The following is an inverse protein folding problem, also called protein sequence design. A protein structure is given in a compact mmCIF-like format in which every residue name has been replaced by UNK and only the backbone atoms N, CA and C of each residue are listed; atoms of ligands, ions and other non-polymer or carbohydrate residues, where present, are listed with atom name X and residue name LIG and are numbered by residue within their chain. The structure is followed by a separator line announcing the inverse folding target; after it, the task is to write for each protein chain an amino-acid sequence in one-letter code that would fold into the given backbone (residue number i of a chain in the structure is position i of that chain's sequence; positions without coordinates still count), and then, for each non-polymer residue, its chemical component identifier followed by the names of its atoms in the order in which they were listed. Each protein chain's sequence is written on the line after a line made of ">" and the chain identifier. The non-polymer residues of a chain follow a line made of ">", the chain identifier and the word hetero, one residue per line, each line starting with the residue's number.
data_IF_584870495710
#
_entry.id   IF_584870495710
#
_cell.length_a   1.000
_cell.length_b   1.000
_cell.length_c   1.000
_cell.angle_alpha   90.00
_cell.angle_beta   90.00
_cell.angle_gamma   90.00
#
_symmetry.space_group_name_H-M   'P 1'
#
loop_
_entity.id
_entity.type
_entity.pdbx_description
1 polymer ?
#
# COMPACT_ATOMS: atom_id res chain seq x y z
N UNK A 1 -17.10 -17.96 9.62
CA UNK A 1 -17.10 -16.62 10.36
C UNK A 1 -17.62 -17.06 11.66
N UNK A 2 -17.83 -16.07 12.39
CA UNK A 2 -18.85 -15.58 13.43
C UNK A 2 -20.47 -15.67 13.03
N UNK A 3 -20.32 -15.02 11.89
CA UNK A 3 -22.02 -15.20 10.98
C UNK A 3 -22.23 -16.58 11.01
N UNK A 4 -21.08 -17.70 10.25
CA UNK A 4 -21.80 -18.90 9.78
C UNK A 4 -21.81 -19.53 11.10
N UNK A 5 -21.48 -18.92 11.85
CA UNK A 5 -21.94 -19.90 13.19
C UNK A 5 -23.03 -19.59 13.69
N UNK A 6 -23.72 -18.20 13.59
CA UNK A 6 -24.71 -17.80 13.86
C UNK A 6 -26.04 -18.48 13.09
N UNK A 7 -25.37 -18.34 11.53
CA UNK A 7 -26.41 -19.33 11.13
C UNK A 7 -26.83 -20.15 10.91
N UNK A 8 -25.74 -21.23 11.55
CA UNK A 8 -25.54 -22.90 11.91
C UNK A 8 -26.22 -22.96 12.77
N UNK A 9 -25.76 -22.12 13.91
CA UNK A 9 -27.07 -22.12 15.26
C UNK A 9 -28.25 -22.03 15.30
N UNK A 10 -28.89 -21.47 14.17
CA UNK A 10 -30.42 -20.64 14.35
C UNK A 10 -30.73 -21.40 13.31
N UNK A 11 -30.04 -22.88 12.98
CA UNK A 11 -30.86 -23.83 12.04
C UNK A 11 -31.74 -24.86 12.75
N UNK A 12 -32.99 -24.71 12.20
CA UNK A 12 -33.94 -25.17 12.98
C UNK A 12 -34.12 -27.18 12.46
N UNK A 13 -33.09 -27.54 11.92
CA UNK A 13 -32.16 -28.49 11.72
C UNK A 13 -31.76 -29.28 12.75
N UNK A 14 -30.93 -28.81 13.18
CA UNK A 14 -30.21 -28.98 14.61
C UNK A 14 -31.18 -29.20 15.89
N UNK A 15 -31.13 -30.49 16.44
CA UNK A 15 -31.69 -30.78 17.39
C UNK A 15 -31.01 -30.38 18.82
N UNK A 16 -29.41 -30.15 18.93
CA UNK A 16 -29.23 -29.61 19.80
C UNK A 16 -28.17 -28.19 18.88
N UNK A 17 -28.08 -27.51 20.07
CA UNK A 17 -26.98 -26.11 19.92
C UNK A 17 -25.70 -26.55 19.64
N UNK A 18 -25.33 -26.64 18.92
CA UNK A 18 -23.64 -27.35 18.72
C UNK A 18 -23.19 -25.95 19.06
N UNK A 19 -22.71 -25.69 20.04
CA UNK A 19 -22.13 -24.55 20.51
C UNK A 19 -20.29 -24.16 19.71
N UNK A 20 -20.24 -25.22 19.11
CA UNK A 20 -18.43 -25.29 18.29
C UNK A 20 -18.93 -26.50 16.97
N UNK A 21 -17.97 -25.63 16.03
CA UNK A 21 -17.47 -26.44 14.68
C UNK A 21 -16.55 -27.64 15.62
N UNK A 22 -16.96 -29.07 15.13
CA UNK A 22 -15.68 -30.00 15.31
C UNK A 22 -14.46 -29.66 15.13
N UNK A 23 -14.51 -29.38 13.05
CA UNK A 23 -13.30 -29.41 12.92
C UNK A 23 -13.12 -27.77 11.91
N UNK A 24 -12.23 -27.34 12.05
CA UNK A 24 -11.84 -26.03 11.09
C UNK A 24 -10.27 -26.22 10.06
N UNK A 25 -10.64 -26.38 8.97
CA UNK A 25 -9.76 -26.16 7.72
C UNK A 25 -9.15 -24.83 7.85
N UNK A 26 -7.93 -24.17 7.80
CA UNK A 26 -7.13 -22.89 7.53
C UNK A 26 -5.96 -22.83 6.95
N UNK A 27 -5.90 -21.77 5.74
CA UNK A 27 -4.52 -21.45 5.38
C UNK A 27 -3.70 -21.33 6.81
N UNK A 28 -2.26 -21.04 6.14
CA UNK A 28 -1.32 -20.28 7.75
C UNK A 28 -1.69 -18.79 7.83
N UNK A 29 -2.56 -18.04 7.35
CA UNK A 29 -3.42 -17.12 7.77
C UNK A 29 -3.95 -17.13 8.96
N UNK A 30 -4.28 -18.01 9.30
CA UNK A 30 -4.82 -18.14 10.81
C UNK A 30 -3.61 -18.06 11.85
N UNK A 31 -2.60 -18.21 11.65
CA UNK A 31 -1.46 -18.28 12.84
C UNK A 31 -1.53 -16.72 13.46
N UNK A 32 -1.64 -15.46 13.11
CA UNK A 32 -1.76 -14.72 13.51
C UNK A 32 -3.43 -14.01 13.95
N UNK A 33 -3.19 -13.14 15.06
CA UNK A 33 -4.34 -12.60 15.09
C UNK A 33 -5.96 -13.05 15.31
N UNK A 34 -6.12 -14.53 15.15
CA UNK A 34 -7.62 -14.92 15.67
C UNK A 34 -7.62 -15.65 17.02
N UNK A 35 -8.36 -15.39 17.73
CA UNK A 35 -8.37 -16.02 18.93
C UNK A 35 -9.83 -17.36 18.53
N UNK A 36 -9.12 -18.25 19.06
CA UNK A 36 -10.10 -19.48 18.60
C UNK A 36 -9.68 -20.17 20.03
N UNK A 37 -10.61 -20.23 21.26
CA UNK A 37 -10.54 -20.16 22.37
C UNK A 37 -10.92 -22.02 22.49
N UNK A 38 -10.48 -23.13 22.83
CA UNK A 38 -10.50 -24.45 22.86
C UNK A 38 -10.23 -25.16 21.80
N UNK A 39 -9.41 -25.07 21.29
CA UNK A 39 -8.93 -26.26 20.46
C UNK A 39 -7.66 -27.25 21.34
N UNK A 40 -8.85 -28.48 20.98
CA UNK A 40 -7.87 -29.55 21.90
C UNK A 40 -7.04 -30.08 20.95
N UNK A 41 -7.05 -30.33 19.53
CA UNK A 41 -5.95 -31.01 18.64
C UNK A 41 -5.90 -29.61 17.27
N UNK A 42 -4.46 -29.96 16.97
CA UNK A 42 -4.24 -29.45 15.65
C UNK A 42 -3.23 -30.33 15.05
N UNK A 43 -3.21 -30.39 13.71
CA UNK A 43 -2.96 -31.26 12.32
C UNK A 43 -2.55 -30.32 11.47
N UNK A 44 -1.11 -30.52 11.36
CA UNK A 44 -0.08 -29.79 10.31
C UNK A 44 -0.29 -30.64 9.36
N UNK A 45 -0.47 -30.28 7.91
CA UNK A 45 -0.60 -30.92 6.90
C UNK A 45 0.74 -31.06 6.48
N UNK A 46 2.07 -30.48 6.80
CA UNK A 46 3.44 -30.38 6.67
C UNK A 46 4.30 -29.79 7.31
N UNK A 47 5.21 -29.94 7.36
CA UNK A 47 6.37 -29.66 8.37
C UNK A 47 6.41 -27.75 8.04
N UNK A 48 6.00 -27.02 8.98
CA UNK A 48 5.91 -25.47 9.27
C UNK A 48 7.44 -25.05 8.51
N UNK A 49 7.73 -23.92 7.80
CA UNK A 49 8.97 -23.43 7.36
C UNK A 49 10.03 -23.10 8.51
N UNK A 50 9.99 -23.24 9.59
CA UNK A 50 10.58 -22.86 10.86
C UNK A 50 10.16 -23.02 11.82
N UNK A 51 10.77 -23.09 13.49
CA UNK A 51 10.75 -23.41 14.62
C UNK A 51 9.31 -22.42 15.01
N UNK A 52 9.73 -21.24 14.75
CA UNK A 52 9.03 -20.08 14.92
C UNK A 52 7.24 -20.45 14.48
N UNK A 53 7.18 -20.68 13.29
CA UNK A 53 6.06 -20.84 12.48
C UNK A 53 5.39 -22.61 13.17
N UNK A 54 6.31 -23.13 13.49
CA UNK A 54 5.88 -24.48 13.98
C UNK A 54 5.19 -24.33 15.78
N UNK A 55 5.76 -23.20 16.49
CA UNK A 55 5.37 -22.59 17.57
C UNK A 55 4.22 -21.93 17.75
N UNK A 56 3.72 -21.23 16.65
CA UNK A 56 2.75 -20.36 16.20
C UNK A 56 1.36 -21.14 16.19
N UNK A 57 1.56 -22.28 15.50
CA UNK A 57 0.80 -23.33 14.68
C UNK A 57 0.21 -24.29 15.74
N UNK A 58 1.20 -24.53 16.24
CA UNK A 58 1.11 -25.71 17.71
C UNK A 58 0.40 -25.26 18.59
N UNK A 59 1.31 -23.64 19.43
CA UNK A 59 0.35 -22.93 19.85
C UNK A 59 -0.91 -22.58 20.43
N UNK A 60 -2.32 -23.33 19.10
CA UNK A 60 -3.22 -23.21 19.05
C UNK A 60 -4.09 -24.24 19.47
N UNK A 61 -3.68 -25.11 20.25
CA UNK A 61 -3.85 -25.95 21.41
C UNK A 61 -3.37 -26.20 22.54
N UNK A 62 -4.74 -26.44 23.16
CA UNK A 62 -4.07 -26.50 24.73
C UNK A 62 -4.11 -25.20 25.54
N UNK A 63 -4.64 -24.54 25.40
CA UNK A 63 -4.98 -23.18 25.83
C UNK A 63 -5.77 -23.45 26.73
N UNK A 64 -6.04 -22.56 27.73
CA UNK A 64 -6.13 -22.26 29.89
C UNK A 64 -6.14 -23.74 30.38
N UNK A 65 -5.05 -24.54 29.96
CA UNK A 65 -4.39 -25.67 30.61
C UNK A 65 -4.83 -26.75 30.24
N UNK A 66 -5.42 -27.02 29.00
CA UNK A 66 -6.19 -28.17 28.46
C UNK A 66 -4.78 -29.32 27.54
N UNK A 67 -5.55 -30.36 27.52
CA UNK A 67 -4.67 -31.27 26.84
C UNK A 67 -4.93 -31.06 25.56
N UNK A 68 -3.62 -31.28 24.95
CA UNK A 68 -3.44 -30.66 23.58
C UNK A 68 -3.07 -32.08 22.89
N UNK A 69 -3.35 -32.01 21.42
CA UNK A 69 -2.32 -32.85 20.30
C UNK A 69 -2.13 -32.49 19.23
N UNK A 70 -0.77 -32.47 18.93
CA UNK A 70 -0.32 -31.80 17.96
C UNK A 70 0.27 -32.99 16.90
N UNK A 71 0.00 -33.00 15.41
CA UNK A 71 -0.11 -33.95 14.53
C UNK A 71 0.84 -33.18 13.57
N UNK A 72 1.63 -33.65 13.16
CA UNK A 72 2.19 -33.05 11.70
C UNK A 72 2.72 -34.36 11.19
N UNK A 73 2.56 -33.80 9.49
CA UNK A 73 2.51 -34.82 8.53
C UNK A 73 3.36 -34.60 7.88
N UNK A 74 4.69 -35.41 7.52
CA UNK A 74 5.76 -35.47 6.86
C UNK A 74 5.63 -35.99 5.60
N UNK A 75 5.50 -35.39 4.62
CA UNK A 75 5.43 -35.78 3.18
C UNK A 75 6.86 -36.75 2.64
N UNK A 76 6.59 -37.69 2.18
CA UNK A 76 7.79 -38.51 2.27
C UNK A 76 8.75 -37.51 0.66
N UNK A 77 7.77 -36.85 -0.20
CA UNK A 77 8.77 -36.59 -1.66
C UNK A 77 9.25 -34.92 -1.30
N UNK A 78 9.21 -34.17 0.20
CA UNK A 78 9.47 -33.24 0.25
C UNK A 78 10.98 -33.61 1.54
N UNK A 79 12.18 -33.25 1.05
CA UNK A 79 13.41 -33.02 1.12
C UNK A 79 13.06 -32.20 2.84
N UNK A 80 12.33 -31.27 3.22
CA UNK A 80 12.46 -30.51 3.96
C UNK A 80 11.52 -31.20 5.12
N UNK A 81 10.17 -31.94 5.12
CA UNK A 81 9.56 -32.85 5.63
C UNK A 81 10.43 -33.67 5.89
N UNK A 82 11.24 -34.41 5.74
CA UNK A 82 11.65 -35.96 5.79
C UNK A 82 12.97 -35.07 6.93
N UNK A 83 13.69 -34.01 6.31
CA UNK A 83 14.80 -34.15 7.31
C UNK A 83 14.44 -33.36 8.32
N UNK A 84 13.19 -32.64 9.03
CA UNK A 84 12.60 -32.62 10.08
C UNK A 84 12.05 -33.76 11.05
N UNK A 85 11.60 -34.43 9.79
CA UNK A 85 11.51 -36.27 10.43
C UNK A 85 11.94 -36.90 11.46
N UNK A 86 13.55 -36.78 10.52
CA UNK A 86 14.50 -37.73 11.66
C UNK A 86 14.90 -36.29 12.62
N UNK A 87 14.77 -35.44 12.52
CA UNK A 87 15.82 -33.96 13.97
C UNK A 87 14.31 -33.33 13.77
N UNK A 88 13.02 -34.17 14.74
CA UNK A 88 11.87 -33.70 15.05
C UNK A 88 12.48 -32.20 16.42
N UNK A 89 13.01 -32.63 16.90
CA UNK A 89 13.69 -32.01 18.42
C UNK A 89 14.06 -30.08 17.61
N UNK A 90 14.95 -30.21 16.14
CA UNK A 90 14.99 -29.24 15.80
C UNK A 90 13.36 -28.29 15.17
N UNK A 91 12.76 -29.01 14.85
CA UNK A 91 11.69 -28.33 14.95
C UNK A 91 10.53 -27.73 16.13
N UNK A 92 10.89 -28.70 17.06
CA UNK A 92 10.13 -27.89 18.43
C UNK A 92 10.26 -27.86 19.35
N UNK A 93 11.76 -28.14 19.59
CA UNK A 93 12.54 -27.28 20.57
C UNK A 93 13.63 -26.11 19.75
N UNK A 94 13.56 -25.43 18.29
CA UNK A 94 14.50 -25.03 17.60
C UNK A 94 14.49 -23.46 17.96
N UNK A 95 15.25 -22.86 17.93
CA UNK A 95 15.65 -21.61 17.94
C UNK A 95 15.06 -20.34 17.42
N UNK A 96 13.37 -19.63 18.07
CA UNK A 96 12.84 -19.14 17.40
C UNK A 96 14.26 -17.53 17.26
N UNK A 97 14.70 -16.67 15.98
CA UNK A 97 15.11 -16.54 16.01
C UNK A 97 14.56 -14.75 16.15
N UNK A 98 14.71 -13.93 17.00
CA UNK A 98 13.97 -12.31 16.86
C UNK A 98 13.87 -11.70 15.24
N UNK A 99 12.98 -11.49 14.86
CA UNK A 99 13.18 -10.73 13.53
C UNK A 99 14.65 -9.27 13.41
N UNK A 100 15.39 -9.42 12.41
CA UNK A 100 16.47 -8.66 12.76
C UNK A 100 16.07 -7.45 11.70
N UNK A 101 16.10 -5.97 12.22
CA UNK A 101 15.76 -4.79 10.75
C UNK A 101 17.12 -4.71 11.03
N UNK A 102 16.97 -4.44 9.16
CA UNK A 102 18.90 -4.02 8.31
C UNK A 102 18.59 -2.85 8.47
N UNK A 103 19.02 -1.97 9.72
CA UNK A 103 19.10 -0.58 9.78
C UNK A 103 20.00 0.13 8.83
N UNK A 104 21.03 -0.82 8.08
CA UNK A 104 22.21 0.16 6.61
C UNK A 104 20.93 0.31 5.43
N UNK A 105 19.85 0.37 5.64
CA UNK A 105 19.17 0.13 4.27
C UNK A 105 18.97 1.89 4.41
N UNK A 106 19.38 2.12 3.00
CA UNK A 106 19.85 3.62 3.08
C UNK A 106 18.16 4.18 2.77
N UNK A 107 17.43 3.84 2.44
CA UNK A 107 15.92 4.09 1.93
C UNK A 107 14.88 4.06 3.20
N UNK A 108 15.22 3.30 3.63
CA UNK A 108 14.61 3.20 5.72
C UNK A 108 15.22 4.68 5.82
N UNK A 109 16.72 4.86 6.02
CA UNK A 109 17.50 6.00 6.37
C UNK A 109 16.69 7.19 6.32
N UNK A 110 16.92 7.49 4.52
CA UNK A 110 16.27 8.70 4.09
C UNK A 110 15.18 9.23 4.58
N UNK A 111 13.82 7.96 4.34
CA UNK A 111 12.71 8.23 4.97
C UNK A 111 12.53 8.93 6.26
N UNK A 112 13.55 8.36 7.38
CA UNK A 112 13.55 8.41 8.65
C UNK A 112 13.89 10.30 9.01
N UNK A 113 15.28 10.34 7.91
CA UNK A 113 15.51 11.73 8.09
C UNK A 113 15.04 12.42 7.66
N UNK A 114 13.88 12.13 6.86
CA UNK A 114 12.72 12.94 5.86
C UNK A 114 11.84 13.80 7.01
N UNK A 115 11.61 12.40 7.65
CA UNK A 115 10.24 12.39 8.82
C UNK A 115 11.08 13.36 9.92
N UNK A 116 11.82 13.50 10.14
CA UNK A 116 12.59 14.28 11.61
C UNK A 116 12.82 15.84 10.90
N UNK A 117 12.94 15.92 9.87
CA UNK A 117 12.66 16.93 8.90
C UNK A 117 11.69 17.62 8.97
N UNK A 118 10.64 16.77 8.07
CA UNK A 118 9.04 17.41 8.57
C UNK A 118 8.77 17.63 9.93
N UNK A 119 9.02 16.71 11.08
CA UNK A 119 8.79 17.27 12.21
C UNK A 119 8.99 18.56 12.65
N UNK A 120 10.66 18.96 12.58
CA UNK A 120 10.98 19.54 13.08
C UNK A 120 10.40 21.63 12.19
N UNK A 121 9.95 21.18 10.90
CA UNK A 121 9.69 22.02 10.46
C UNK A 121 8.12 22.96 11.47
N UNK A 122 7.56 21.81 12.37
CA UNK A 122 6.48 22.41 13.19
C UNK A 122 5.12 22.88 12.11
N UNK A 123 5.15 22.46 10.69
CA UNK A 123 3.48 22.86 9.78
C UNK A 123 2.91 21.84 10.08
N UNK A 124 1.28 22.59 10.50
CA UNK A 124 0.57 21.13 10.07
C UNK A 124 -0.13 21.04 8.80
N UNK A 125 0.22 19.23 8.14
CA UNK A 125 -0.20 19.62 7.09
C UNK A 125 -1.65 19.33 6.94
N UNK A 126 -2.17 19.68 5.93
CA UNK A 126 -3.96 19.14 6.19
C UNK A 126 -3.94 17.55 5.59
N UNK A 127 -5.28 17.10 5.63
CA UNK A 127 -5.72 15.97 5.57
C UNK A 127 -5.83 15.56 4.11
N UNK A 128 -5.95 16.28 3.16
CA UNK A 128 -5.37 15.92 1.78
C UNK A 128 -4.32 17.08 0.73
N UNK A 129 -3.77 16.58 -0.28
CA UNK A 129 -3.08 17.42 -0.18
C UNK A 129 -3.21 18.62 -1.52
N UNK A 130 -4.51 18.41 -2.17
CA UNK A 130 -5.15 19.95 -2.88
C UNK A 130 -4.81 21.02 -2.09
N UNK A 131 -5.21 21.21 -0.50
CA UNK A 131 -4.88 22.60 0.06
C UNK A 131 -3.73 23.22 -0.02
N UNK A 132 -2.60 22.30 0.27
CA UNK A 132 -0.72 22.41 0.53
C UNK A 132 -0.48 22.86 -1.17
N UNK A 133 -1.28 22.93 -2.46
CA UNK A 133 -0.51 23.35 -3.99
C UNK A 133 -1.69 24.42 -4.27
N UNK A 134 -1.04 25.48 -4.82
CA UNK A 134 -1.57 26.31 -6.01
C UNK A 134 -2.09 25.75 -7.11
N UNK A 135 -3.18 25.11 -7.26
CA UNK A 135 -3.60 24.68 -8.24
C UNK A 135 -3.77 25.58 -9.64
N UNK A 136 -3.83 26.71 -9.48
CA UNK A 136 -4.02 27.47 -10.90
C UNK A 136 -3.13 27.65 -11.97
N UNK A 137 -1.46 27.59 -10.83
CA UNK A 137 -0.49 27.85 -11.76
C UNK A 137 0.01 26.54 -11.85
N UNK A 138 0.42 26.85 -13.17
CA UNK A 138 1.39 25.80 -14.13
C UNK A 138 2.24 25.11 -12.96
N UNK A 139 2.46 23.69 -13.30
CA UNK A 139 2.97 22.78 -12.24
C UNK A 139 2.89 22.41 -10.97
N UNK A 140 1.52 23.83 -10.81
CA UNK A 140 0.85 23.28 -9.42
C UNK A 140 1.69 23.28 -8.10
N UNK A 141 2.75 24.58 -7.69
CA UNK A 141 3.71 24.82 -6.98
C UNK A 141 3.30 24.38 -5.37
N UNK A 142 4.12 24.00 -4.47
CA UNK A 142 3.37 24.56 -3.03
C UNK A 142 3.30 26.00 -2.91
N UNK A 143 1.88 26.19 -1.97
CA UNK A 143 1.52 27.23 -1.67
C UNK A 143 2.88 28.19 -1.30
N UNK A 144 2.88 29.36 -1.33
CA UNK A 144 4.11 30.41 -0.94
C UNK A 144 4.26 30.23 0.52
N UNK A 145 3.18 30.16 1.42
CA UNK A 145 3.72 29.95 3.30
C UNK A 145 3.78 28.87 3.39
N UNK A 146 3.84 27.22 3.00
CA UNK A 146 3.99 26.39 3.00
C UNK A 146 5.79 26.28 2.68
N UNK A 147 5.93 26.61 1.04
CA UNK A 147 7.02 26.57 0.81
C UNK A 147 8.00 27.34 1.45
N UNK A 148 8.05 28.67 2.05
CA UNK A 148 8.58 29.33 3.16
C UNK A 148 9.02 28.90 4.46
N UNK A 149 8.30 28.25 4.64
CA UNK A 149 8.00 27.77 5.85
C UNK A 149 8.73 26.28 5.76
N UNK A 150 8.84 25.58 5.11
CA UNK A 150 9.55 24.11 5.18
C UNK A 150 11.02 24.81 4.58
N UNK A 151 11.44 26.04 4.48
CA UNK A 151 12.77 26.01 3.72
C UNK A 151 13.46 27.32 5.10
N UNK A 152 12.47 27.26 5.78
CA UNK A 152 13.38 28.06 6.94
C UNK A 152 14.47 27.97 7.64
N UNK A 153 15.84 28.50 7.55
CA UNK A 153 16.70 28.78 8.18
C UNK A 153 16.60 27.63 9.70
N UNK A 154 16.68 28.13 10.65
CA UNK A 154 15.87 27.67 11.88
C UNK A 154 15.16 26.26 11.48
N UNK A 155 14.33 25.64 10.61
CA UNK A 155 14.07 24.44 10.75
C UNK A 155 15.31 23.86 10.04
N UNK A 156 16.34 24.13 8.78
CA UNK A 156 17.57 23.51 8.85
C UNK A 156 17.97 23.02 10.20
N UNK A 157 18.84 24.21 10.83
CA UNK A 157 19.38 24.08 12.24
C UNK A 157 18.70 22.83 12.94
N UNK A 158 17.06 23.09 13.48
CA UNK A 158 16.68 21.81 14.31
C UNK A 158 16.59 20.58 13.71
N UNK A 159 16.50 20.65 12.66
CA UNK A 159 16.59 18.87 11.60
C UNK A 159 17.82 18.53 11.75
N UNK A 160 18.97 19.02 11.03
CA UNK A 160 20.23 18.91 11.49
C UNK A 160 20.80 18.10 13.13
N UNK A 161 20.70 19.04 13.65
CA UNK A 161 20.44 18.68 14.73
C UNK A 161 20.17 17.56 15.55
N UNK A 162 18.61 17.12 15.52
CA UNK A 162 17.82 16.27 15.53
C UNK A 162 18.08 14.60 14.85
N UNK A 163 18.72 14.98 13.61
CA UNK A 163 19.35 14.39 12.71
C UNK A 163 20.30 13.24 13.42
N UNK A 164 21.51 14.26 13.68
CA UNK A 164 22.65 13.99 13.99
C UNK A 164 22.49 12.78 15.57
N UNK A 165 21.35 13.24 16.49
CA UNK A 165 21.41 12.35 17.50
C UNK A 165 20.45 10.91 17.12
N UNK A 166 20.14 10.67 15.68
CA UNK A 166 19.22 9.20 15.80
C UNK A 166 20.38 8.64 15.34
N UNK A 167 21.38 9.29 14.06
CA UNK A 167 22.25 8.87 13.06
C UNK A 167 23.56 8.22 14.26
N UNK A 168 23.68 8.73 14.98
CA UNK A 168 24.68 8.70 16.34
C UNK A 168 24.99 7.63 16.92
N UNK A 169 23.00 7.05 17.23
CA UNK A 169 22.62 5.65 18.00
C UNK A 169 23.01 4.78 17.09
N UNK A 170 22.78 5.11 15.72
CA UNK A 170 23.04 3.48 14.40
C UNK A 170 24.47 3.68 14.13
N UNK A 171 25.39 4.20 14.30
CA UNK A 171 26.97 4.57 14.00
C UNK A 171 27.54 2.65 14.05
N UNK A 172 27.85 2.38 14.58
CA UNK A 172 27.29 0.74 14.60
C UNK A 172 27.04 0.15 13.50
N UNK A 173 25.74 -0.14 13.31
CA UNK A 173 24.70 -0.19 12.26
C UNK A 173 25.37 0.05 11.15
N UNK A 174 25.70 1.71 10.55
CA UNK A 174 25.85 1.92 9.59
C UNK A 174 27.40 1.88 8.72
N UNK A 175 28.81 1.77 9.92
CA UNK A 175 29.70 1.56 9.66
C UNK A 175 30.05 0.54 8.49
N UNK A 176 30.69 0.54 7.58
CA UNK A 176 31.20 -0.42 6.15
C UNK A 176 30.05 0.32 5.48
N UNK A 177 28.86 0.49 5.47
CA UNK A 177 28.02 1.40 4.54
C UNK A 177 28.70 2.07 3.32
N UNK A 178 28.42 1.59 2.24
CA UNK A 178 29.19 2.35 0.76
C UNK A 178 29.17 3.55 0.79
N UNK A 179 27.54 3.61 1.38
CA UNK A 179 26.55 4.86 0.60
C UNK A 179 26.72 5.76 2.03
N UNK A 180 27.50 5.88 2.89
CA UNK A 180 26.92 6.15 4.39
C UNK A 180 28.54 7.36 4.17
N UNK A 181 28.86 8.68 3.91
CA UNK A 181 29.44 9.62 3.91
C UNK A 181 29.43 10.50 5.12
N UNK A 182 30.53 11.52 5.45
CA UNK A 182 30.36 12.24 6.77
C UNK A 182 29.54 13.54 6.59
N UNK A 183 29.13 13.80 4.78
CA UNK A 183 28.11 14.90 4.22
C UNK A 183 26.72 14.54 4.35
N UNK A 184 26.56 13.20 4.30
CA UNK A 184 25.19 12.54 4.11
C UNK A 184 23.88 12.65 4.51
N UNK A 185 23.90 13.12 6.32
CA UNK A 185 22.78 13.80 6.96
C UNK A 185 22.60 14.86 6.33
N UNK A 186 23.56 15.63 5.98
CA UNK A 186 23.38 17.23 5.69
C UNK A 186 22.58 17.58 4.29
N UNK A 187 23.46 16.38 3.71
CA UNK A 187 22.48 16.08 2.20
C UNK A 187 21.02 15.93 2.36
N UNK A 188 20.88 14.85 2.91
CA UNK A 188 19.47 14.74 2.91
C UNK A 188 18.70 15.72 3.51
N UNK A 189 18.93 15.97 4.34
CA UNK A 189 18.33 17.42 5.32
C UNK A 189 18.38 18.95 4.25
N UNK A 190 19.10 18.81 3.69
CA UNK A 190 19.00 20.20 2.83
C UNK A 190 18.18 19.65 1.11
N UNK A 191 17.95 18.53 1.08
CA UNK A 191 16.93 18.08 -0.37
C UNK A 191 15.99 17.98 0.70
N UNK A 192 15.53 17.94 1.76
CA UNK A 192 14.34 17.70 2.21
C UNK A 192 13.04 18.23 1.93
N UNK A 193 12.67 19.31 1.46
CA UNK A 193 12.12 20.10 0.81
C UNK A 193 11.78 20.11 -0.57
N UNK A 194 12.53 19.91 -1.19
CA UNK A 194 12.77 19.87 -2.80
C UNK A 194 11.83 18.19 -3.09
N UNK A 195 12.64 16.74 -1.88
CA UNK A 195 12.21 15.47 -2.09
C UNK A 195 10.63 15.56 -1.86
N UNK A 196 10.09 16.64 -0.38
CA UNK A 196 8.64 16.81 -0.16
C UNK A 196 7.65 17.00 -1.29
N UNK A 197 8.32 17.79 -2.23
CA UNK A 197 7.58 18.42 -3.16
C UNK A 197 7.78 17.58 -4.31
N UNK A 198 8.43 16.69 -4.49
CA UNK A 198 8.72 16.15 -5.40
C UNK A 198 7.81 14.30 -5.11
N UNK A 199 8.00 13.96 -3.60
CA UNK A 199 6.97 13.00 -3.36
C UNK A 199 5.29 13.09 -3.97
N UNK A 200 4.65 14.71 -3.72
CA UNK A 200 3.66 14.96 -4.41
C UNK A 200 3.50 15.20 -6.18
N UNK A 201 5.08 15.15 -7.16
CA UNK A 201 4.08 14.80 -8.57
C UNK A 201 3.60 13.80 -9.00
N UNK A 202 3.31 12.61 -8.33
CA UNK A 202 2.31 11.69 -8.69
C UNK A 202 1.11 11.70 -9.10
N UNK A 203 0.98 12.73 -7.71
CA UNK A 203 -0.52 13.52 -7.39
C UNK A 203 -0.85 14.43 -8.27
N UNK A 204 0.08 15.14 -8.49
CA UNK A 204 0.10 16.46 -9.34
C UNK A 204 -0.44 15.51 -11.07
N UNK A 205 0.31 15.01 -11.44
CA UNK A 205 -0.29 13.93 -12.62
C UNK A 205 -1.44 13.52 -12.41
N UNK A 206 -1.85 12.75 -11.42
CA UNK A 206 -2.80 12.35 -11.38
C UNK A 206 -4.30 13.02 -11.52
N UNK A 207 -4.06 14.05 -10.85
CA UNK A 207 -4.71 15.33 -10.88
C UNK A 207 -5.46 16.21 -11.88
N UNK A 208 -4.57 16.04 -13.14
CA UNK A 208 -4.32 16.63 -14.19
C UNK A 208 -4.99 16.02 -15.40
N UNK A 209 -4.82 14.55 -15.43
CA UNK A 209 -5.65 13.75 -16.16
C UNK A 209 -7.28 13.36 -16.27
N UNK A 210 -8.11 13.72 -14.98
CA UNK A 210 -9.06 13.95 -14.96
C UNK A 210 -9.70 15.01 -15.51
N UNK A 211 -9.05 16.45 -15.26
CA UNK A 211 -8.77 17.24 -15.90
C UNK A 211 -9.01 17.64 -17.40
N UNK A 212 -7.59 17.43 -17.86
CA UNK A 212 -8.03 17.19 -19.50
C UNK A 212 -8.85 16.09 -19.97
N UNK A 213 -9.54 14.95 -19.39
CA UNK A 213 -10.56 13.83 -20.07
C UNK A 213 -11.30 14.92 -20.27
N UNK A 214 -11.82 15.23 -18.77
CA UNK A 214 -13.22 16.76 -18.73
C UNK A 214 -13.20 17.71 -19.52
N UNK A 215 -12.31 18.26 -20.20
CA UNK A 215 -12.09 18.83 -21.08
C UNK A 215 -12.13 18.67 -22.85
N UNK A 216 -11.78 17.20 -23.06
CA UNK A 216 -11.34 16.28 -24.70
C UNK A 216 -13.31 16.35 -24.50
N UNK A 217 -13.65 15.90 -23.45
CA UNK A 217 -15.02 14.95 -23.45
C UNK A 217 -16.31 16.55 -23.64
N UNK A 218 -15.95 17.43 -23.29
CA UNK A 218 -16.84 18.48 -23.34
C UNK A 218 -17.02 19.31 -24.50
N UNK A 219 -15.55 19.19 -25.37
CA UNK A 219 -15.67 19.72 -26.44
C UNK A 219 -16.40 18.79 -27.22
N UNK A 220 -16.15 17.35 -27.52
CA UNK A 220 -17.00 16.45 -28.13
C UNK A 220 -18.65 16.89 -27.75
N UNK A 221 -18.59 16.42 -26.64
CA UNK A 221 -20.48 17.04 -26.29
C UNK A 221 -21.08 18.43 -26.89
N UNK A 222 -20.30 19.60 -26.98
CA UNK A 222 -20.41 21.24 -27.71
C UNK A 222 -20.41 21.05 -29.38
N UNK A 223 -19.47 19.58 -30.07
CA UNK A 223 -19.08 19.33 -31.50
C UNK A 223 -20.73 19.37 -32.37
N UNK A 224 -20.70 20.38 -33.14
CA UNK A 224 -21.96 20.58 -34.20
C UNK A 224 -21.91 19.09 -34.79
N UNK A 225 -20.73 18.25 -35.19
CA UNK A 225 -20.52 17.49 -36.14
C UNK A 225 -20.61 15.97 -35.26
N UNK A 226 -20.37 16.01 -34.24
CA UNK A 226 -20.36 14.25 -33.38
C UNK A 226 -22.26 14.14 -33.33
N UNK A 227 -22.19 12.46 -33.61
CA UNK A 227 -23.32 11.84 -33.53
C UNK A 227 -23.38 11.83 -32.17
N UNK A 228 -24.74 11.30 -31.76
CA UNK A 228 -25.80 11.34 -30.68
C UNK A 228 -24.86 10.41 -29.88
N UNK A 229 -24.61 9.06 -30.22
CA UNK A 229 -23.88 8.17 -29.80
C UNK A 229 -22.47 8.73 -29.12
N UNK A 230 -21.83 9.27 -29.81
CA UNK A 230 -20.66 9.71 -29.40
C UNK A 230 -20.58 11.17 -28.29
N UNK A 231 -21.93 12.00 -28.15
CA UNK A 231 -21.73 13.09 -27.63
C UNK A 231 -22.58 12.26 -26.12
N UNK A 232 -23.43 11.36 -25.97
CA UNK A 232 -23.59 10.24 -25.28
C UNK A 232 -22.46 9.44 -24.38
N UNK A 233 -21.65 8.98 -24.82
CA UNK A 233 -20.04 8.65 -24.76
C UNK A 233 -19.60 9.30 -24.33
N UNK A 234 -19.33 10.67 -24.29
CA UNK A 234 -18.70 11.78 -23.90
C UNK A 234 -18.85 12.39 -22.79
N UNK A 235 -20.32 12.22 -22.62
CA UNK A 235 -20.87 12.89 -21.35
C UNK A 235 -20.71 12.00 -20.04
N UNK A 236 -20.69 10.91 -20.58
CA UNK A 236 -20.39 9.32 -19.64
C UNK A 236 -18.95 9.60 -18.84
N UNK A 237 -17.77 9.83 -19.97
CA UNK A 237 -16.32 10.10 -19.93
C UNK A 237 -16.42 11.55 -19.00
N UNK A 238 -16.91 12.62 -19.39
CA UNK A 238 -16.80 13.61 -18.45
C UNK A 238 -17.39 13.60 -17.00
N UNK A 239 -18.49 12.43 -16.76
CA UNK A 239 -19.35 11.92 -15.67
C UNK A 239 -18.12 11.65 -14.24
N UNK A 240 -17.75 10.45 -15.59
CA UNK A 240 -16.48 9.12 -14.74
C UNK A 240 -15.07 9.98 -14.54
N UNK A 241 -14.68 11.06 -14.88
CA UNK A 241 -13.43 11.95 -15.17
C UNK A 241 -13.75 12.82 -13.77
N UNK A 242 -14.87 13.66 -13.81
CA UNK A 242 -15.59 14.76 -12.92
C UNK A 242 -15.26 14.04 -11.21
N UNK A 243 -15.98 12.62 -11.22
CA UNK A 243 -15.77 11.72 -10.33
C UNK A 243 -14.59 11.69 -9.83
N UNK A 244 -13.64 10.86 -10.66
CA UNK A 244 -12.47 11.11 -10.07
C UNK A 244 -11.55 12.10 -9.94
N UNK A 245 -11.95 13.54 -10.27
CA UNK A 245 -11.40 14.79 -10.20
C UNK A 245 -11.89 15.31 -8.29
N UNK A 246 -13.18 14.92 -7.90
CA UNK A 246 -13.98 15.00 -7.18
C UNK A 246 -13.27 14.37 -5.63
N UNK A 247 -12.91 12.78 -5.85
CA UNK A 247 -11.86 11.98 -5.22
C UNK A 247 -10.67 12.36 -4.99
N UNK A 248 -9.87 12.90 -5.88
CA UNK A 248 -8.44 13.95 -5.34
C UNK A 248 -8.75 15.35 -4.40
N UNK A 249 -9.66 15.92 -4.79
CA UNK A 249 -10.23 17.21 -3.88
C UNK A 249 -10.61 17.08 -2.43
N UNK A 250 -11.48 15.45 -2.54
CA UNK A 250 -11.87 15.56 -0.98
C UNK A 250 -10.80 15.61 -0.11
N UNK A 251 -10.93 16.55 0.74
CA UNK A 251 -10.54 16.22 2.25
C UNK A 251 -11.58 15.19 3.07
N UNK A 252 -11.25 13.93 2.78
CA UNK A 252 -11.60 13.02 2.95
C UNK A 252 -12.28 12.13 4.52
N UNK A 253 -13.07 12.45 4.89
CA UNK A 253 -13.64 11.67 5.92
C UNK A 253 -13.25 10.32 6.22
N UNK A 254 -11.63 10.38 6.74
CA UNK A 254 -11.13 8.71 7.35
C UNK A 254 -9.98 9.01 7.01
N UNK A 255 -8.65 8.31 8.05
CA UNK A 255 -7.29 7.48 7.37
C UNK A 255 -7.29 6.83 6.65
N UNK A 256 -8.65 5.67 6.33
CA UNK A 256 -8.57 5.07 5.37
C UNK A 256 -8.72 5.37 3.54
N UNK A 257 -8.48 7.17 3.44
CA UNK A 257 -8.08 7.28 1.90
C UNK A 257 -6.87 7.00 1.65
N UNK A 258 -6.17 6.94 0.41
CA UNK A 258 -5.22 6.71 0.02
C UNK A 258 -4.30 7.69 -0.29
N UNK A 259 -5.10 8.96 -0.22
CA UNK A 259 -5.03 9.89 -0.81
C UNK A 259 -4.69 11.26 0.60
N UNK A 260 -5.12 10.31 1.40
CA UNK A 260 -4.66 10.87 2.92
C UNK A 260 -2.99 11.66 3.12
N UNK A 261 -2.87 12.73 3.20
CA UNK A 261 -1.28 13.15 2.96
C UNK A 261 -0.21 12.66 3.86
N UNK A 262 -0.07 12.21 4.53
CA UNK A 262 0.49 11.18 5.83
C UNK A 262 0.90 9.59 5.19
N UNK A 263 -0.14 9.24 5.11
CA UNK A 263 -0.34 7.77 4.19
C UNK A 263 0.40 8.08 2.55
N UNK A 264 -0.03 8.91 1.94
CA UNK A 264 0.21 9.62 0.70
C UNK A 264 1.84 9.37 0.57
N UNK A 265 1.95 10.58 1.32
CA UNK A 265 3.82 10.68 1.93
C UNK A 265 4.31 9.33 1.83
N UNK A 266 3.98 8.75 2.92
CA UNK A 266 4.63 6.79 3.30
C UNK A 266 4.64 6.12 1.93
N UNK A 267 3.25 6.00 0.91
CA UNK A 267 3.25 5.31 0.30
C UNK A 267 4.20 5.69 -1.07
N UNK A 268 4.75 7.40 -1.32
CA UNK A 268 5.28 7.67 -1.99
C UNK A 268 6.97 7.33 -1.96
N UNK A 269 7.59 6.51 -0.26
CA UNK A 269 8.48 6.43 0.65
C UNK A 269 9.27 7.94 1.16
N UNK A 270 8.67 8.97 0.76
CA UNK A 270 8.81 9.97 1.81
C UNK A 270 8.96 10.11 3.29
N UNK A 271 7.83 9.48 3.57
CA UNK A 271 8.01 8.81 5.10
C UNK A 271 7.76 7.63 5.13
N UNK A 272 8.57 7.11 6.50
CA UNK A 272 8.60 5.28 6.80
C UNK A 272 7.32 4.83 6.77
N UNK A 273 6.96 3.67 6.01
CA UNK A 273 5.82 3.37 5.46
C UNK A 273 5.85 1.86 5.63
N UNK A 274 6.32 1.28 6.92
CA UNK A 274 5.97 0.07 7.61
C UNK A 274 4.76 -0.72 6.83
N UNK A 275 3.76 -0.17 6.81
CA UNK A 275 2.43 -1.36 6.82
C UNK A 275 2.05 -0.24 5.26
N UNK A 276 2.76 0.38 4.54
CA UNK A 276 2.03 0.69 3.30
C UNK A 276 2.49 0.58 2.31
N UNK A 277 2.44 0.20 1.24
CA UNK A 277 2.98 -0.59 -0.37
C UNK A 277 3.58 0.71 -0.80
N UNK A 278 4.75 0.66 -1.17
CA UNK A 278 5.75 1.66 -1.51
C UNK A 278 5.33 1.65 -3.10
N UNK A 279 4.54 3.02 -3.68
CA UNK A 279 4.13 3.27 -5.00
C UNK A 279 3.47 2.30 -5.63
N UNK A 280 2.10 2.36 -4.83
CA UNK A 280 1.22 1.17 -5.16
C UNK A 280 0.18 1.41 -6.61
N UNK A 281 -0.22 0.38 -7.27
CA UNK A 281 -0.80 0.82 -8.51
C UNK A 281 -1.97 1.03 -7.91
N UNK A 282 -2.70 1.89 -8.92
CA UNK A 282 -3.94 2.14 -8.53
C UNK A 282 -5.38 2.15 -9.81
N UNK A 283 -6.45 1.08 -9.60
CA UNK A 283 -7.65 0.91 -10.43
C UNK A 283 -8.51 1.91 -9.66
N UNK A 284 -9.09 2.67 -11.10
CA UNK A 284 -10.43 3.31 -10.50
C UNK A 284 -11.37 1.91 -10.93
N UNK A 285 -12.54 2.45 -10.18
CA UNK A 285 -13.55 1.40 -10.57
C UNK A 285 -14.74 2.51 -10.65
N UNK A 286 -15.45 2.59 -11.92
CA UNK A 286 -16.44 3.72 -12.17
C UNK A 286 -17.73 3.35 -11.00
N UNK A 287 -18.31 4.48 -10.55
CA UNK A 287 -19.92 4.68 -9.98
C UNK A 287 -20.61 4.16 -10.55
N UNK A 288 -21.76 3.50 -10.75
CA UNK A 288 -23.11 2.98 -11.24
C UNK A 288 -23.77 4.41 -10.85
N UNK A 289 -24.20 4.89 -11.86
CA UNK A 289 -25.43 5.66 -12.11
C UNK A 289 -26.51 4.82 -11.36
N UNK A 290 -27.39 5.62 -10.02
CA UNK A 290 -28.73 5.66 -9.56
C UNK A 290 -28.45 4.53 -8.75
N UNK A 291 -27.39 4.19 -8.25
CA UNK A 291 -27.59 3.72 -7.05
C UNK A 291 -26.68 4.55 -5.39
N UNK A 292 -27.19 4.08 -4.93
CA UNK A 292 -26.86 4.65 -3.31
C UNK A 292 -25.83 3.52 -2.41
N UNK A 293 -24.88 3.49 -1.80
CA UNK A 293 -24.06 2.54 -1.11
C UNK A 293 -24.14 2.99 0.34
N UNK A 294 -24.60 2.41 1.27
CA UNK A 294 -24.88 3.04 2.66
C UNK A 294 -25.49 4.47 2.52
N UNK A 295 -26.67 4.67 1.96
CA UNK A 295 -26.90 5.87 1.54
C UNK A 295 -26.53 7.13 1.19
N UNK A 296 -25.61 6.55 0.44
CA UNK A 296 -24.63 7.91 -0.12
C UNK A 296 -24.64 6.98 -1.32
N UNK A 297 -24.67 8.30 -2.60
CA UNK A 297 -24.10 8.09 -4.01
C UNK A 297 -23.34 7.52 -4.03
N UNK A 298 -23.19 6.76 -5.28
CA UNK A 298 -22.09 5.44 -5.68
C UNK A 298 -21.12 6.88 -6.53
N UNK A 299 -20.21 7.05 -5.65
CA UNK A 299 -19.09 7.90 -6.41
C UNK A 299 -18.07 7.66 -6.72
N UNK A 300 -17.77 5.87 -7.28
CA UNK A 300 -16.79 5.20 -7.48
C UNK A 300 -15.80 5.46 -6.32
N UNK A 301 -14.40 4.07 -6.91
CA UNK A 301 -13.46 3.68 -6.03
C UNK A 301 -12.58 3.70 -6.43
N UNK A 302 -11.09 4.31 -5.89
CA UNK A 302 -9.81 3.61 -6.36
C UNK A 302 -9.42 2.19 -5.65
N UNK A 303 -8.77 1.54 -6.03
CA UNK A 303 -8.42 0.14 -5.22
C UNK A 303 -6.96 0.13 -5.78
N UNK A 304 -6.40 -0.03 -4.70
CA UNK A 304 -4.62 0.07 -4.69
C UNK A 304 -3.91 -1.34 -4.56
N UNK A 305 -3.07 -1.74 -4.74
CA UNK A 305 -1.91 -2.67 -4.79
C UNK A 305 -0.81 -2.82 -4.82
N UNK A 306 0.00 -3.36 -3.94
CA UNK A 306 1.36 -3.52 -4.10
C UNK A 306 1.78 -3.74 -5.40
N UNK A 307 2.80 -3.18 -6.20
CA UNK A 307 3.19 -3.61 -7.45
C UNK A 307 3.10 -4.81 -8.01
N UNK A 308 3.87 -5.55 -7.27
CA UNK A 308 3.84 -6.94 -7.31
C UNK A 308 2.41 -7.75 -7.68
N UNK A 309 1.10 -7.70 -6.50
CA UNK A 309 0.01 -8.29 -7.03
C UNK A 309 -0.84 -7.40 -7.70
N UNK A 310 -0.23 -6.39 -7.81
CA UNK A 310 -0.82 -5.44 -9.04
C UNK A 310 -0.76 -6.15 -10.65
N UNK A 311 0.53 -6.38 -10.93
CA UNK A 311 1.07 -7.12 -12.24
C UNK A 311 0.27 -7.91 -12.43
N UNK A 312 -0.10 -8.63 -11.43
CA UNK A 312 -1.76 -9.97 -11.48
C UNK A 312 -2.83 -9.68 -11.90
N UNK A 313 -3.32 -8.68 -10.79
CA UNK A 313 -4.77 -8.66 -10.88
C UNK A 313 -5.21 -7.33 -11.13
N UNK A 314 -4.28 -6.46 -11.40
CA UNK A 314 -4.39 -5.06 -13.07
C UNK A 314 -3.80 -5.34 -14.33
N UNK A 315 -3.57 -6.69 -14.52
CA UNK A 315 -3.33 -6.95 -16.35
C UNK A 315 -4.17 -7.04 -17.23
N UNK A 316 -4.03 -6.96 -18.22
CA UNK A 316 -4.90 -6.78 -19.31
C UNK A 316 -6.20 -8.12 -19.28
N UNK A 317 -7.46 -7.68 -18.85
CA UNK A 317 -8.62 -8.40 -19.20
C UNK A 317 -8.61 -9.08 -17.71
N UNK A 318 -7.50 -8.63 -16.64
CA UNK A 318 -7.73 -9.52 -15.44
C UNK A 318 -8.93 -9.20 -15.04
N UNK A 319 -9.50 -10.04 -13.62
CA UNK A 319 -10.87 -9.81 -12.89
C UNK A 319 -10.29 -9.26 -11.58
N UNK A 320 -11.01 -7.72 -11.35
CA UNK A 320 -10.80 -7.56 -9.92
C UNK A 320 -12.12 -7.93 -9.37
N UNK A 321 -12.20 -8.18 -8.33
CA UNK A 321 -13.38 -8.86 -7.20
C UNK A 321 -13.16 -7.28 -6.04
N UNK A 322 -14.12 -6.51 -6.66
CA UNK A 322 -14.38 -5.10 -5.36
C UNK A 322 -15.61 -5.26 -4.71
N UNK A 323 -16.42 -5.08 -3.72
CA UNK A 323 -17.53 -4.81 -2.99
C UNK A 323 -18.50 -6.00 -3.42
N UNK A 324 -17.92 -7.57 -3.36
CA UNK A 324 -19.09 -8.43 -3.81
C UNK A 324 -19.23 -8.46 -5.35
N UNK A 325 -18.47 -7.91 -6.54
CA UNK A 325 -18.51 -7.73 -7.65
C UNK A 325 -17.40 -7.72 -8.33
N UNK A 326 -17.47 -7.82 -9.54
CA UNK A 326 -16.37 -8.09 -10.87
C UNK A 326 -16.65 -7.15 -11.79
N UNK A 327 -15.07 -6.98 -11.75
CA UNK A 327 -14.87 -5.82 -12.69
C UNK A 327 -13.50 -5.99 -14.00
N UNK A 328 -13.72 -5.67 -15.52
CA UNK A 328 -12.78 -6.32 -16.08
C UNK A 328 -11.62 -4.78 -16.04
N UNK A 329 -10.65 -5.10 -16.05
CA UNK A 329 -9.62 -4.13 -16.76
C UNK A 329 -9.85 -4.01 -18.43
N UNK A 330 -9.84 -2.79 -18.70
CA UNK A 330 -10.29 -2.46 -20.26
C UNK A 330 -9.31 -1.32 -20.70
N UNK A 331 -8.43 -0.71 -19.79
CA UNK A 331 -7.53 0.39 -19.88
C UNK A 331 -6.75 0.45 -18.77
N UNK A 332 -5.34 0.60 -19.53
CA UNK A 332 -4.09 0.77 -18.31
C UNK A 332 -3.74 2.76 -19.06
N UNK A 333 -4.12 3.85 -17.46
CA UNK A 333 -3.14 5.22 -17.78
C UNK A 333 -1.84 5.09 -17.69
N UNK A 334 -1.51 5.12 -18.31
CA UNK A 334 0.42 5.72 -18.59
C UNK A 334 0.59 6.86 -18.87
N UNK A 335 1.67 7.22 -17.53
CA UNK A 335 2.25 8.53 -17.70
C UNK A 335 2.87 8.55 -18.77
N UNK A 336 2.76 8.96 -20.19
CA UNK A 336 3.57 9.68 -21.23
C UNK A 336 4.19 10.84 -20.66
N UNK A 337 5.27 10.69 -20.67
CA UNK A 337 6.81 11.82 -20.32
C UNK A 337 6.49 12.63 -21.29
N UNK A 338 6.46 14.07 -20.77
CA UNK A 338 6.76 15.39 -21.54
C UNK A 338 7.10 15.15 -22.82
N UNK A 339 5.98 14.89 -24.12
CA UNK A 339 6.11 14.99 -25.16
C UNK A 339 6.62 15.90 -26.18
N UNK A 340 7.68 16.09 -26.10
CA UNK A 340 7.37 17.32 -27.17
C UNK A 340 6.80 17.63 -28.04
N UNK A 341 6.06 18.55 -28.28
CA UNK A 341 4.52 18.61 -28.75
C UNK A 341 5.09 18.56 -30.44
N UNK A 342 6.30 17.74 -31.12
CA UNK A 342 6.41 18.16 -32.47
C UNK A 342 6.53 16.85 -33.21
N UNK A 343 6.66 15.44 -32.29
CA UNK A 343 6.42 14.38 -33.31
C UNK A 343 5.45 13.51 -32.42
N UNK A 344 4.30 13.33 -33.01
CA UNK A 344 3.14 12.41 -32.99
C UNK A 344 3.22 11.09 -31.75
N UNK A 345 4.75 10.68 -31.56
CA UNK A 345 5.00 9.36 -30.73
C UNK A 345 4.66 9.55 -29.41
N UNK A 346 3.95 9.36 -29.00
CA UNK A 346 4.20 8.95 -27.58
C UNK A 346 4.86 7.85 -26.92
N UNK A 347 6.02 8.08 -26.72
CA UNK A 347 7.01 7.68 -25.84
C UNK A 347 6.70 7.50 -24.38
N UNK A 348 6.42 6.04 -23.91
CA UNK A 348 6.64 5.77 -22.57
C UNK A 348 7.71 6.11 -21.74
N UNK A 349 7.44 6.50 -20.72
CA UNK A 349 8.33 7.20 -19.82
C UNK A 349 8.84 5.63 -19.17
N UNK A 350 10.70 5.78 -19.43
CA UNK A 350 11.11 4.67 -19.04
C UNK A 350 12.66 5.06 -18.42
N UNK A 351 12.71 4.35 -17.30
CA UNK A 351 13.72 4.49 -16.67
C UNK A 351 14.85 3.41 -16.89
N UNK A 352 16.03 4.04 -17.33
CA UNK A 352 16.96 2.76 -17.15
C UNK A 352 17.70 2.30 -16.17
N UNK A 353 17.39 0.67 -16.40
CA UNK A 353 17.76 -0.10 -15.32
C UNK A 353 19.34 -0.60 -15.13
N UNK A 354 19.92 -0.54 -14.14
CA UNK A 354 21.48 -0.89 -14.38
C UNK A 354 21.10 -2.32 -13.37
N UNK A 355 21.83 -3.94 -14.55
CA UNK A 355 21.71 -4.80 -14.28
C UNK A 355 23.16 -5.05 -13.76
N UNK A 356 23.43 -5.63 -12.78
CA UNK A 356 24.64 -6.20 -12.03
C UNK A 356 24.92 -7.55 -12.96
N UNK A 357 26.52 -7.57 -13.69
CA UNK A 357 26.42 -8.47 -14.78
C UNK A 357 27.16 -9.70 -14.13
N UNK A 358 26.84 -10.08 -12.66
CA UNK A 358 27.48 -11.15 -11.68
C UNK A 358 25.78 -11.94 -11.35
N UNK A 359 25.32 -11.11 -11.05
CA UNK A 359 23.78 -11.89 -10.00
C UNK A 359 22.60 -11.41 -10.83
N UNK A 360 22.70 -10.39 -11.81
CA UNK A 360 21.57 -10.48 -12.91
C UNK A 360 20.63 -8.99 -12.03
#
# INVERSE_FOLDING_TARGET
>A
TEKDRQDWAQNPAHEAPLERLPVMFCSPTMELGVDISALNTVYLRNVPPTPANYAQRSGRAGRSGQQALVITYCAALSPHDQWFFHNAEQMVHGVVRAPTLDLSNRDLIDSHLQAVWLASTQVPLDDSIAPMLDLDQPGKPLKQPLHEALRAQAVQQRALASADRVINQLEGELEGSAWFTPDYVRQVIDNAAQAFSGALERWRVLFDAPRQQMDMADRIVKSHTASHTERQNAQRRYGDAARQYAVLLKSGNGQNNDFYTYRYLASQGFLPGYNFPRLPLMAWIPARGGQTVNGKDDEGSMVSRPRFLALSEFGPRSLIYHQGRMYRVVRAKLNVGNTDHISGSSQLATIASLVCSQCG
#
